data_IF_956088834145
#
_entry.id   IF_956088834145
#
_cell.length_a   1.000
_cell.length_b   1.000
_cell.length_c   1.000
_cell.angle_alpha   90.00
_cell.angle_beta   90.00
_cell.angle_gamma   90.00
#
_symmetry.space_group_name_H-M   'P 1'
#
loop_
_entity.id
_entity.type
_entity.pdbx_description
1 polymer ?
#
# COMPACT_ATOMS: atom_id res chain seq x y z
N UNK A 1 4.69 -20.69 -7.63
CA UNK A 1 3.58 -20.69 -7.00
C UNK A 1 2.44 -19.88 -7.01
N UNK A 2 2.96 -18.25 -6.61
CA UNK A 2 2.00 -17.18 -6.49
C UNK A 2 1.92 -16.61 -8.25
N UNK A 3 2.53 -16.55 -9.27
CA UNK A 3 2.66 -16.42 -10.63
C UNK A 3 1.62 -17.84 -11.10
N UNK A 4 0.91 -18.60 -10.47
CA UNK A 4 -0.58 -19.47 -10.88
C UNK A 4 -1.54 -19.04 -10.40
N UNK A 5 -1.55 -18.05 -9.60
CA UNK A 5 -2.73 -18.13 -8.53
C UNK A 5 -3.21 -16.69 -8.78
N UNK A 6 -2.76 -15.93 -9.74
CA UNK A 6 -2.97 -14.31 -9.97
C UNK A 6 -2.66 -14.28 -11.57
N UNK A 7 -3.61 -14.41 -12.63
CA UNK A 7 -2.96 -13.75 -13.90
C UNK A 7 -2.48 -12.25 -14.38
N UNK A 8 -3.01 -11.46 -13.14
CA UNK A 8 -2.54 -9.86 -13.23
C UNK A 8 -1.95 -9.36 -12.13
N UNK A 9 -0.60 -9.29 -12.60
CA UNK A 9 0.30 -8.71 -11.48
C UNK A 9 -0.52 -7.58 -10.94
N UNK A 10 -0.93 -6.67 -11.65
CA UNK A 10 -1.40 -4.84 -10.99
C UNK A 10 -2.55 -5.43 -9.63
N UNK A 11 -2.62 -6.52 -9.23
CA UNK A 11 -3.84 -7.11 -8.34
C UNK A 11 -2.86 -7.17 -7.18
N UNK A 12 -1.45 -6.65 -6.85
CA UNK A 12 -0.61 -6.64 -6.02
C UNK A 12 -1.03 -5.43 -5.26
N UNK A 13 -1.36 -4.04 -5.77
CA UNK A 13 -1.53 -2.72 -5.56
C UNK A 13 -2.95 -2.67 -4.69
N UNK A 14 -4.18 -3.51 -5.60
CA UNK A 14 -5.35 -3.62 -4.47
C UNK A 14 -5.27 -4.43 -3.37
N UNK A 15 -4.64 -5.58 -3.06
CA UNK A 15 -4.62 -6.51 -2.10
C UNK A 15 -3.13 -5.67 -1.14
N UNK A 16 -2.40 -4.97 -1.38
CA UNK A 16 -1.83 -4.12 -0.47
C UNK A 16 -3.02 -2.97 0.07
N UNK A 17 -3.64 -2.00 -0.72
CA UNK A 17 -4.40 -1.38 -0.04
C UNK A 17 -5.96 -2.08 0.76
N UNK A 18 -6.16 -3.38 0.17
CA UNK A 18 -7.05 -3.86 1.17
C UNK A 18 -6.35 -3.83 2.81
N UNK A 19 -5.60 -4.45 2.67
CA UNK A 19 -4.61 -4.47 3.80
C UNK A 19 -4.58 -3.36 4.29
N UNK A 20 -4.29 -2.32 3.53
CA UNK A 20 -4.14 -0.97 4.19
C UNK A 20 -5.99 -0.27 5.42
N UNK A 21 -6.61 -0.57 4.06
CA UNK A 21 -8.04 -0.27 4.72
C UNK A 21 -8.51 -1.26 6.01
N UNK A 22 -8.10 -2.65 6.12
CA UNK A 22 -8.55 -3.52 7.27
C UNK A 22 -7.98 -3.04 8.27
N UNK A 23 -6.59 -2.64 8.15
CA UNK A 23 -5.62 -1.63 9.36
C UNK A 23 -6.36 -0.70 10.09
N UNK A 24 -6.93 -0.02 9.26
CA UNK A 24 -7.83 1.31 9.79
C UNK A 24 -8.93 1.01 9.94
N UNK A 25 -9.57 0.12 9.69
CA UNK A 25 -11.11 -0.61 10.23
C UNK A 25 -10.93 -1.00 11.43
N UNK A 26 -9.89 -1.56 11.65
CA UNK A 26 -9.53 -1.96 13.23
C UNK A 26 -9.31 -1.07 14.46
N UNK A 27 -8.51 -0.15 13.51
CA UNK A 27 -8.48 0.90 14.61
C UNK A 27 -9.40 1.75 14.63
N UNK A 28 -10.13 2.23 13.88
CA UNK A 28 -11.69 3.00 13.96
C UNK A 28 -12.36 2.44 14.33
N UNK A 29 -12.65 0.79 14.81
CA UNK A 29 -13.71 -0.14 15.70
C UNK A 29 -13.08 0.12 16.60
N UNK A 30 -12.05 -0.14 17.50
CA UNK A 30 -11.63 -0.17 18.43
C UNK A 30 -11.66 1.50 19.09
N UNK A 31 -11.28 2.68 18.11
CA UNK A 31 -11.14 4.44 18.84
C UNK A 31 -13.04 4.45 19.03
N UNK A 32 -14.13 3.40 18.19
CA UNK A 32 -15.57 3.62 19.17
C UNK A 32 -15.66 2.89 20.75
N UNK A 33 -15.09 2.58 21.10
CA UNK A 33 -15.07 2.19 22.55
C UNK A 33 -13.54 2.68 23.41
N UNK A 34 -12.86 3.46 22.53
CA UNK A 34 -11.34 3.52 23.75
C UNK A 34 -11.11 5.18 22.91
N UNK A 35 -11.30 5.81 24.06
CA UNK A 35 -10.92 7.15 24.06
C UNK A 35 -9.86 7.61 24.18
N UNK A 36 -9.00 6.84 24.41
CA UNK A 36 -7.43 7.41 24.26
C UNK A 36 -6.78 7.33 22.75
N UNK A 37 -7.60 6.74 21.92
CA UNK A 37 -7.48 7.19 20.18
C UNK A 37 -8.51 8.31 20.08
N UNK A 38 -7.60 9.42 19.80
CA UNK A 38 -8.25 11.03 19.42
C UNK A 38 -8.16 11.09 17.86
N UNK A 39 -8.43 9.85 17.28
CA UNK A 39 -8.87 10.21 15.81
C UNK A 39 -10.26 10.11 15.57
N UNK A 40 -10.33 11.32 14.65
CA UNK A 40 -11.71 11.35 13.66
C UNK A 40 -11.89 10.47 12.35
N UNK A 41 -12.82 9.83 11.72
CA UNK A 41 -12.93 9.52 10.70
C UNK A 41 -11.85 10.22 9.59
N UNK A 42 -12.08 11.64 9.51
CA UNK A 42 -11.15 12.08 8.64
C UNK A 42 -9.80 12.37 8.72
N UNK A 43 -9.05 11.50 9.93
CA UNK A 43 -7.28 11.23 10.03
C UNK A 43 -7.27 10.07 9.48
N UNK A 44 -7.86 9.23 9.08
CA UNK A 44 -7.81 7.88 8.71
C UNK A 44 -7.28 8.32 7.01
N UNK A 45 -6.23 7.64 6.68
CA UNK A 45 -5.86 7.35 4.86
C UNK A 45 -4.77 6.93 4.73
N UNK A 46 -4.74 6.25 3.22
CA UNK A 46 -3.99 5.79 2.72
C UNK A 46 -3.16 6.27 1.84
N UNK A 47 -1.64 6.43 2.20
CA UNK A 47 -0.95 7.46 1.41
C UNK A 47 0.06 6.50 0.27
N UNK A 48 0.61 6.65 -1.15
CA UNK A 48 1.53 6.05 -1.93
C UNK A 48 2.20 7.05 -1.87
N UNK A 49 3.46 6.49 -2.24
CA UNK A 49 4.56 7.39 -2.46
C UNK A 49 5.49 6.80 -3.76
N UNK A 50 6.30 7.26 -4.69
CA UNK A 50 6.98 6.55 -5.27
C UNK A 50 8.24 7.14 -5.77
N UNK A 51 9.20 6.45 -5.52
CA UNK A 51 10.79 7.27 -5.91
C UNK A 51 11.20 6.54 -7.19
N UNK A 52 11.28 6.55 -8.05
CA UNK A 52 11.82 6.66 -9.29
C UNK A 52 13.05 6.18 -9.33
N UNK A 53 13.84 7.18 -9.16
CA UNK A 53 15.39 7.19 -8.94
C UNK A 53 15.47 5.31 -8.25
N UNK A 54 15.28 5.00 -7.09
CA UNK A 54 15.35 4.13 -5.90
C UNK A 54 14.99 2.77 -6.48
N UNK A 55 13.82 3.06 -7.48
CA UNK A 55 12.72 2.20 -8.34
C UNK A 55 11.89 1.64 -6.96
N UNK A 56 11.39 2.61 -5.88
CA UNK A 56 10.71 2.47 -4.81
C UNK A 56 9.18 3.15 -4.54
N UNK A 57 8.43 2.02 -4.65
CA UNK A 57 7.03 1.91 -4.16
C UNK A 57 6.15 2.03 -2.88
N UNK A 58 6.01 2.77 -2.38
CA UNK A 58 5.29 2.65 -0.66
C UNK A 58 3.69 3.22 -0.54
N UNK A 59 3.24 2.12 0.06
CA UNK A 59 1.90 2.45 0.47
C UNK A 59 1.96 2.53 2.11
N UNK A 60 1.49 3.37 2.28
CA UNK A 60 1.67 3.99 4.14
C UNK A 60 -0.23 4.17 4.26
N UNK A 61 -0.68 3.12 5.53
CA UNK A 61 -1.84 3.69 6.49
C UNK A 61 -1.22 4.38 7.50
N UNK A 62 -2.34 4.64 8.37
CA UNK A 62 -2.21 5.45 9.88
C UNK A 62 -3.26 4.42 10.87
N UNK A 63 -3.42 3.40 10.29
CA UNK A 63 -3.96 2.44 10.94
C UNK A 63 -3.74 1.60 12.46
N UNK A 64 -4.22 0.90 12.66
CA UNK A 64 -3.44 -0.04 13.74
C UNK A 64 -1.92 -0.33 14.07
N UNK A 65 -1.48 -0.15 13.47
CA UNK A 65 -0.10 -1.12 13.14
C UNK A 65 -0.29 -2.24 13.15
N UNK A 66 1.24 -2.96 13.40
CA UNK A 66 1.36 -4.37 14.10
C UNK A 66 2.63 -4.08 14.93
N UNK A 67 2.72 -5.15 16.07
CA UNK A 67 3.74 -5.67 16.74
C UNK A 67 4.93 -6.15 15.98
N UNK A 68 6.38 -6.67 16.85
CA UNK A 68 6.85 -7.61 16.02
C UNK A 68 6.43 -8.90 15.82
N UNK A 69 5.84 -9.13 17.11
CA UNK A 69 5.30 -10.35 17.50
C UNK A 69 4.11 -10.78 16.54
N UNK A 70 3.18 -9.63 15.66
CA UNK A 70 2.14 -9.96 14.60
C UNK A 70 2.84 -10.26 13.40
N UNK A 71 3.92 -8.82 13.02
CA UNK A 71 4.41 -9.00 11.88
C UNK A 71 5.18 -10.71 11.53
N UNK A 72 5.76 -11.26 12.85
CA UNK A 72 6.23 -12.48 12.40
C UNK A 72 4.92 -13.42 12.37
N UNK A 73 3.97 -13.10 12.73
CA UNK A 73 2.66 -14.11 12.74
C UNK A 73 1.95 -14.02 11.31
N UNK A 74 1.83 -12.52 10.71
CA UNK A 74 1.16 -12.72 9.99
C UNK A 74 1.95 -12.28 8.32
N UNK A 75 3.08 -12.34 8.71
CA UNK A 75 3.98 -12.40 7.56
C UNK A 75 5.11 -12.87 7.58
N UNK A 76 5.27 -13.87 8.21
CA UNK A 76 6.71 -14.62 8.87
C UNK A 76 5.94 -15.82 8.29
N UNK A 77 5.11 -16.58 8.51
CA UNK A 77 4.63 -18.23 8.23
C UNK A 77 5.00 -18.45 6.63
N UNK A 78 4.80 -18.11 5.61
CA UNK A 78 5.05 -18.50 4.13
C UNK A 78 6.92 -18.29 3.75
N UNK A 79 7.37 -17.47 4.57
CA UNK A 79 8.62 -17.60 4.37
C UNK A 79 9.47 -18.24 4.92
N UNK A 80 8.85 -18.95 6.71
CA UNK A 80 9.33 -20.07 7.10
C UNK A 80 9.23 -21.45 6.24
N UNK A 81 7.91 -21.44 5.24
CA UNK A 81 7.36 -23.02 5.24
C UNK A 81 7.67 -22.87 3.85
N UNK A 82 8.59 -22.65 3.53
CA UNK A 82 9.56 -22.74 2.09
C UNK A 82 9.01 -23.93 1.21
N UNK A 83 7.78 -23.85 0.68
CA UNK A 83 7.26 -25.34 -0.29
C UNK A 83 6.75 -26.25 0.48
N UNK A 84 6.97 -26.87 1.73
CA UNK A 84 6.48 -28.46 1.83
C UNK A 84 5.69 -28.10 2.55
N UNK A 85 4.69 -27.96 3.41
CA UNK A 85 3.86 -27.44 4.15
C UNK A 85 2.63 -27.18 3.31
N UNK A 86 2.58 -26.54 2.41
CA UNK A 86 2.01 -26.03 1.96
C UNK A 86 0.96 -27.05 0.70
N UNK A 87 1.61 -28.13 -0.09
CA UNK A 87 1.63 -28.99 -0.62
C UNK A 87 1.23 -29.87 0.35
N UNK A 88 0.92 -30.19 1.80
CA UNK A 88 0.44 -30.87 2.85
C UNK A 88 -1.32 -30.28 2.68
N UNK A 89 -1.75 -29.79 2.29
CA UNK A 89 -2.81 -28.53 2.90
C UNK A 89 -4.04 -28.64 1.56
N UNK A 90 -3.24 -28.59 0.61
CA UNK A 90 -3.91 -28.40 -0.84
C UNK A 90 -4.05 -29.76 -1.77
N UNK A 91 -3.63 -31.16 -1.04
CA UNK A 91 -4.60 -32.32 -1.66
C UNK A 91 -5.70 -33.00 -1.16
N UNK A 92 -5.99 -32.36 -0.23
CA UNK A 92 -7.58 -32.20 0.10
C UNK A 92 -8.63 -31.24 -0.80
N UNK A 93 -9.01 -31.72 -1.80
CA UNK A 93 -9.99 -30.92 -2.62
C UNK A 93 -11.40 -30.72 -1.97
N UNK A 94 -11.50 -29.28 -2.08
CA UNK A 94 -13.12 -28.46 -2.78
C UNK A 94 -12.20 -26.69 -2.88
N UNK A 95 -13.28 -26.73 -3.56
CA UNK A 95 -13.51 -25.37 -4.14
C UNK A 95 -13.73 -24.18 -3.14
N UNK A 96 -12.60 -23.68 -2.32
CA UNK A 96 -13.33 -22.74 -1.72
C UNK A 96 -12.50 -21.54 -1.91
N UNK A 97 -13.00 -20.53 -2.74
CA UNK A 97 -13.02 -19.42 -2.95
C UNK A 97 -12.70 -18.24 -1.94
N UNK A 98 -11.59 -17.94 -1.26
CA UNK A 98 -11.16 -17.81 0.35
C UNK A 98 -9.89 -16.64 -0.11
N UNK A 99 -10.44 -15.79 -1.11
CA UNK A 99 -8.85 -14.89 -1.48
C UNK A 99 -8.80 -13.89 -0.29
N UNK A 100 -9.72 -13.66 0.46
CA UNK A 100 -8.93 -12.59 1.76
C UNK A 100 -8.38 -13.11 3.20
N UNK A 101 -9.05 -14.32 3.21
CA UNK A 101 -9.17 -14.97 5.12
C UNK A 101 -7.45 -15.55 4.68
N UNK A 102 -6.76 -16.07 4.52
CA UNK A 102 -5.53 -16.59 4.38
C UNK A 102 -4.00 -15.56 4.37
N UNK A 103 -4.03 -14.48 4.54
CA UNK A 103 -2.88 -13.46 4.51
C UNK A 103 -2.06 -13.80 3.26
N UNK A 104 -2.21 -14.40 2.07
CA UNK A 104 -1.35 -14.78 0.73
C UNK A 104 -1.62 -13.68 0.45
N UNK A 105 -2.40 -12.37 0.42
CA UNK A 105 -2.88 -11.32 -0.96
C UNK A 105 -1.57 -10.23 -0.22
N UNK A 106 -0.53 -10.42 0.97
CA UNK A 106 0.39 -9.44 1.19
C UNK A 106 1.49 -9.97 0.19
N UNK A 107 1.81 -11.46 -0.53
CA UNK A 107 2.77 -12.01 -1.04
C UNK A 107 2.86 -11.71 -2.70
N UNK A 108 1.18 -11.12 -2.91
CA UNK A 108 1.36 -10.76 -4.47
C UNK A 108 2.18 -10.01 -4.35
N UNK A 109 3.21 -8.44 -3.54
CA UNK A 109 3.99 -7.97 -3.96
C UNK A 109 5.52 -8.46 -4.34
N UNK A 110 5.78 -9.76 -4.20
CA UNK A 110 6.68 -10.62 -4.84
C UNK A 110 6.32 -10.62 -5.96
N UNK A 111 5.14 -10.48 -6.84
CA UNK A 111 4.95 -10.60 -8.50
C UNK A 111 6.07 -9.75 -8.95
N UNK A 112 5.94 -8.28 -8.39
CA UNK A 112 6.34 -7.01 -8.89
C UNK A 112 7.84 -6.73 -8.17
N UNK A 113 7.71 -6.88 -6.79
CA UNK A 113 9.31 -6.55 -6.03
C UNK A 113 10.29 -7.94 -5.89
N UNK A 114 11.95 -7.47 -5.87
CA UNK A 114 12.65 -8.28 -5.97
C UNK A 114 12.95 -8.37 -4.11
N UNK A 115 12.25 -7.53 -3.86
CA UNK A 115 12.28 -6.56 -1.84
C UNK A 115 11.47 -6.09 -1.30
N UNK A 116 10.77 -6.42 -0.45
CA UNK A 116 9.70 -5.79 0.71
C UNK A 116 10.19 -5.18 2.10
N UNK A 117 10.03 -3.86 2.06
CA UNK A 117 10.29 -3.61 3.71
C UNK A 117 8.99 -3.39 4.12
N UNK A 118 8.38 -3.68 5.22
CA UNK A 118 7.18 -3.25 6.30
C UNK A 118 7.91 -3.02 7.44
N UNK A 119 7.48 -1.69 7.63
CA UNK A 119 8.11 -1.03 8.60
C UNK A 119 6.76 -0.34 9.36
N UNK A 120 6.14 -1.05 10.90
CA UNK A 120 4.82 -0.80 11.49
C UNK A 120 5.52 -0.56 13.03
N UNK A 121 4.09 0.75 13.38
CA UNK A 121 4.23 0.89 14.87
C UNK A 121 2.52 0.29 15.64
N UNK A 122 2.46 -0.32 16.28
CA UNK A 122 1.52 -0.66 17.02
C UNK A 122 0.92 0.29 17.85
N UNK A 123 -1.19 0.87 17.79
CA UNK A 123 -1.35 1.70 18.59
C UNK A 123 -1.16 1.45 20.17
N UNK A 124 -0.22 2.09 20.66
CA UNK A 124 0.55 1.99 22.06
C UNK A 124 1.64 1.49 22.32
N UNK A 125 2.42 1.19 21.19
CA UNK A 125 3.44 0.94 21.30
C UNK A 125 4.73 2.19 20.81
N UNK A 126 5.96 2.22 21.85
CA UNK A 126 6.28 3.50 21.70
C UNK A 126 7.89 3.36 20.72
N UNK A 127 8.52 1.91 20.09
CA UNK A 127 9.20 1.72 18.98
C UNK A 127 8.66 0.96 17.84
N UNK A 128 8.46 1.22 16.89
CA UNK A 128 8.54 0.08 15.85
C UNK A 128 9.38 -1.47 15.13
N UNK A 129 8.95 -1.90 14.46
CA UNK A 129 9.50 -2.51 13.70
C UNK A 129 9.29 -2.69 12.73
N UNK A 130 10.48 -3.33 11.90
CA UNK A 130 10.79 -3.27 10.54
C UNK A 130 11.18 -5.04 10.33
N UNK A 131 10.26 -5.59 9.37
CA UNK A 131 10.66 -6.76 8.44
C UNK A 131 10.63 -6.81 7.22
N UNK A 132 12.00 -7.67 6.94
CA UNK A 132 12.63 -7.45 5.57
C UNK A 132 12.62 -8.90 4.92
N UNK A 133 12.00 -8.82 3.54
CA UNK A 133 12.23 -9.89 2.88
C UNK A 133 12.63 -9.74 1.14
N UNK A 134 13.77 -10.54 0.94
CA UNK A 134 13.72 -10.59 -0.92
C UNK A 134 12.90 -11.75 -0.79
N UNK A 135 12.05 -12.90 -0.34
CA UNK A 135 11.02 -13.70 -1.15
C UNK A 135 11.23 -14.80 -0.22
N UNK A 136 12.31 -15.59 -1.48
CA UNK A 136 12.31 -17.36 -0.82
C UNK A 136 13.41 -17.58 0.41
N UNK A 137 14.01 -16.47 0.65
CA UNK A 137 15.46 -16.93 1.44
C UNK A 137 14.98 -16.56 3.01
N UNK A 138 13.87 -16.25 3.33
CA UNK A 138 13.35 -15.76 4.69
C UNK A 138 13.37 -14.28 5.03
N UNK A 139 13.08 -13.67 6.03
CA UNK A 139 12.78 -12.76 5.91
C UNK A 139 13.69 -11.95 7.86
N UNK A 140 13.58 -11.01 7.78
CA UNK A 140 14.30 -10.34 9.17
C UNK A 140 13.53 -9.19 10.13
N UNK A 141 13.09 -9.40 11.06
CA UNK A 141 12.70 -8.62 12.20
C UNK A 141 13.55 -7.56 13.10
N UNK A 142 13.55 -6.25 12.85
CA UNK A 142 14.24 -5.50 13.80
C UNK A 142 13.43 -4.65 14.25
N UNK A 143 13.88 -4.05 15.41
CA UNK A 143 13.30 -2.38 16.16
C UNK A 143 13.85 -1.31 15.09
N UNK A 144 12.94 -0.38 15.10
CA UNK A 144 13.26 0.71 14.30
C UNK A 144 12.65 1.81 14.77
N UNK A 145 13.06 3.25 14.97
CA UNK A 145 12.47 4.43 15.11
C UNK A 145 11.44 4.79 14.17
N UNK A 146 10.40 4.98 14.93
CA UNK A 146 8.85 5.55 13.90
C UNK A 146 8.43 6.53 14.69
N UNK A 147 8.31 7.90 14.01
CA UNK A 147 7.41 8.96 14.51
C UNK A 147 6.53 9.09 14.24
N UNK A 148 5.63 8.32 13.68
CA UNK A 148 3.97 7.64 13.16
C UNK A 148 3.42 6.68 13.42
N UNK A 149 2.36 6.32 13.62
CA UNK A 149 1.26 5.28 13.44
C UNK A 149 0.81 4.28 12.78
N UNK A 150 0.59 2.75 12.52
CA UNK A 150 0.28 2.38 11.28
C UNK A 150 1.22 1.37 10.44
N UNK A 151 1.02 1.56 9.25
CA UNK A 151 1.91 0.35 8.67
C UNK A 151 2.59 0.89 7.19
N UNK A 152 3.58 1.11 6.82
CA UNK A 152 4.34 1.51 5.56
C UNK A 152 4.97 0.13 5.01
N UNK A 153 4.09 -0.05 3.73
CA UNK A 153 5.48 -1.23 2.81
C UNK A 153 5.94 -1.24 1.75
N UNK A 154 6.88 -0.60 1.70
CA UNK A 154 7.70 -0.47 0.56
C UNK A 154 8.55 -1.40 -0.29
N UNK A 155 7.88 -1.37 -2.00
CA UNK A 155 8.41 -2.29 -2.42
C UNK A 155 9.54 -1.88 -3.41
N UNK A 156 10.98 -2.50 -3.54
CA UNK A 156 11.77 -2.41 -4.31
C UNK A 156 11.26 -2.90 -6.03
N UNK A 157 11.09 -2.72 -6.51
CA UNK A 157 10.61 -2.99 -8.06
C UNK A 157 11.48 -3.77 -8.68
N UNK A 158 11.11 -4.92 -9.51
CA UNK A 158 12.08 -5.60 -10.13
C UNK A 158 12.20 -4.72 -11.77
N UNK A 159 13.62 -5.21 -12.07
CA UNK A 159 14.05 -4.52 -13.77
C UNK A 159 13.01 -4.89 -14.29
N UNK A 160 12.65 -4.24 -14.82
CA UNK A 160 11.95 -3.63 -16.69
C UNK A 160 12.68 -5.56 -17.54
N UNK A 161 11.87 -6.49 -18.10
CA UNK A 161 12.71 -7.66 -19.02
C UNK A 161 11.69 -6.92 -20.35
N UNK A 162 12.53 -7.66 -21.47
CA UNK A 162 11.70 -7.76 -22.68
C UNK A 162 10.32 -8.34 -22.68
N UNK A 163 9.76 -9.12 -21.71
CA UNK A 163 8.14 -9.05 -21.80
C UNK A 163 7.52 -8.66 -21.01
N UNK A 164 8.03 -8.02 -19.38
CA UNK A 164 7.38 -7.30 -19.15
C UNK A 164 8.31 -6.00 -18.49
N UNK A 165 7.03 -4.94 -17.92
CA UNK A 165 7.73 -3.87 -17.56
C UNK A 165 7.49 -2.92 -16.12
N UNK A 166 7.77 -3.48 -15.61
CA UNK A 166 8.18 -3.25 -13.53
C UNK A 166 7.73 -1.93 -13.43
N UNK A 167 8.65 -0.76 -14.26
CA UNK A 167 8.42 0.16 -14.17
C UNK A 167 7.17 1.63 -14.13
N UNK A 168 6.27 0.89 -15.15
CA UNK A 168 5.13 0.95 -15.32
C UNK A 168 4.42 1.46 -13.64
N UNK A 169 4.84 0.62 -12.46
CA UNK A 169 4.27 1.14 -11.16
C UNK A 169 4.64 1.91 -10.55
N UNK A 170 5.96 2.59 -11.20
CA UNK A 170 6.62 4.10 -10.76
C UNK A 170 6.02 5.27 -11.47
N UNK A 171 4.77 4.81 -12.58
CA UNK A 171 3.89 5.90 -13.09
C UNK A 171 3.13 6.60 -12.28
N UNK A 172 2.86 7.48 -11.83
CA UNK A 172 2.24 7.91 -10.87
C UNK A 172 0.43 8.27 -11.05
N UNK A 173 0.45 8.60 -12.64
CA UNK A 173 -0.82 8.46 -13.49
C UNK A 173 -1.35 6.72 -13.58
N UNK A 174 -0.54 5.78 -13.78
CA UNK A 174 -1.13 4.21 -14.18
C UNK A 174 -1.21 3.83 -12.53
N UNK A 175 -0.55 4.45 -11.33
CA UNK A 175 -1.09 4.38 -10.17
C UNK A 175 -2.60 4.86 -9.66
N UNK A 176 -3.03 6.11 -10.17
CA UNK A 176 -4.10 6.72 -10.00
C UNK A 176 -5.18 5.48 -11.08
N UNK A 177 -4.68 5.23 -12.27
CA UNK A 177 -6.06 4.66 -12.99
C UNK A 177 -6.34 3.45 -12.11
N UNK A 178 -5.10 2.34 -11.59
CA UNK A 178 -5.13 1.49 -10.76
C UNK A 178 -5.90 1.30 -9.43
N UNK A 179 -5.41 1.97 -8.82
CA UNK A 179 -6.06 2.65 -7.51
C UNK A 179 -7.99 2.87 -8.08
N UNK A 180 -8.38 3.85 -8.84
CA UNK A 180 -9.85 3.88 -9.20
C UNK A 180 -10.38 2.62 -9.88
N UNK A 181 -9.50 2.36 -10.53
CA UNK A 181 -10.04 0.41 -11.53
C UNK A 181 -10.31 -0.48 -9.84
N UNK A 182 -9.69 -0.54 -8.93
CA UNK A 182 -9.61 -2.00 -8.25
C UNK A 182 -10.14 -1.14 -6.54
N UNK A 183 -10.21 0.26 -6.33
CA UNK A 183 -10.12 0.63 -4.60
C UNK A 183 -11.98 0.94 -4.89
N UNK A 184 -12.58 1.19 -5.56
CA UNK A 184 -14.00 1.71 -5.32
C UNK A 184 -14.96 1.13 -4.14
N UNK A 185 -14.38 -0.08 -3.36
CA UNK A 185 -15.19 -0.72 -2.15
C UNK A 185 -14.30 0.08 -0.76
N UNK A 186 -12.98 1.08 -0.71
CA UNK A 186 -12.80 1.21 -0.10
C UNK A 186 -13.00 3.05 0.68
N UNK A 187 -13.09 2.70 2.14
CA UNK A 187 -13.53 3.71 2.19
C UNK A 187 -12.63 5.19 2.89
N UNK A 188 -11.80 5.12 3.21
CA UNK A 188 -10.66 6.13 3.73
C UNK A 188 -10.29 6.73 1.92
N UNK A 189 -9.79 7.70 2.61
CA UNK A 189 -8.77 8.68 1.10
C UNK A 189 -7.53 7.83 0.82
N UNK A 190 -7.44 8.22 -0.07
CA UNK A 190 -6.28 7.32 -1.39
C UNK A 190 -5.43 8.92 -1.58
N UNK A 191 -4.39 9.27 -1.23
CA UNK A 191 -3.33 9.92 -2.00
C UNK A 191 -2.26 9.88 -2.34
N UNK A 192 -1.79 10.53 -3.34
CA UNK A 192 -0.40 10.42 -3.73
C UNK A 192 -0.11 11.10 -4.08
N UNK A 193 1.50 11.78 -4.28
CA UNK A 193 1.97 12.51 -4.68
C UNK A 193 2.16 12.84 -6.50
N UNK A 194 1.22 13.82 -7.18
CA UNK A 194 1.43 13.47 -8.77
C UNK A 194 1.79 15.24 -9.29
N UNK A 195 2.68 15.33 -10.19
CA UNK A 195 2.89 15.89 -11.45
C UNK A 195 1.82 17.05 -11.11
N UNK A 196 1.68 18.62 -10.99
CA UNK A 196 0.93 19.29 -11.27
C UNK A 196 1.68 20.60 -12.62
N UNK A 197 1.18 20.46 -13.52
CA UNK A 197 1.88 21.70 -14.79
C UNK A 197 1.03 22.96 -13.95
N UNK A 198 1.98 23.86 -13.86
CA UNK A 198 1.12 25.73 -13.59
C UNK A 198 2.25 26.15 -14.38
N UNK A 199 0.78 27.52 -14.75
CA UNK A 199 1.90 28.61 -15.31
C UNK A 199 2.72 28.71 -14.59
N UNK A 200 4.06 29.75 -14.96
CA UNK A 200 5.20 30.49 -14.43
C UNK A 200 4.35 31.35 -14.03
N UNK A 201 4.78 32.34 -12.72
CA UNK A 201 4.19 33.29 -12.22
C UNK A 201 4.81 34.68 -13.23
N UNK A 202 4.52 35.31 -13.84
CA UNK A 202 5.11 36.42 -14.47
C UNK A 202 5.63 37.59 -13.48
N UNK A 203 6.51 38.56 -13.34
CA UNK A 203 6.87 38.84 -12.35
C UNK A 203 6.06 40.09 -12.11
N UNK A 204 6.07 40.85 -11.77
CA UNK A 204 4.99 41.81 -11.35
C UNK A 204 5.58 42.94 -11.95
N UNK A 205 5.27 43.80 -13.75
CA UNK A 205 6.00 44.69 -14.42
C UNK A 205 6.27 44.44 -15.66
N UNK A 206 6.63 43.02 -16.06
CA UNK A 206 7.10 42.10 -17.40
C UNK A 206 5.59 41.58 -18.14
N UNK A 207 6.13 42.03 -19.26
CA UNK A 207 4.56 41.62 -20.18
C UNK A 207 4.39 40.08 -20.29
N UNK A 208 3.09 39.68 -20.26
CA UNK A 208 3.24 38.37 -19.87
C UNK A 208 3.52 37.54 -21.53
N UNK A 209 4.59 36.55 -21.32
CA UNK A 209 4.72 35.55 -23.00
C UNK A 209 3.79 35.23 -23.86
N UNK A 210 3.76 35.76 -25.16
CA UNK A 210 2.66 35.12 -25.77
C UNK A 210 2.32 33.57 -25.62
N UNK A 211 3.27 32.92 -25.29
CA UNK A 211 2.95 31.32 -24.52
C UNK A 211 3.69 31.39 -23.66
N UNK A 212 2.79 30.82 -22.18
CA UNK A 212 2.71 30.63 -21.02
C UNK A 212 3.90 29.44 -20.74
N UNK A 213 5.15 29.49 -20.31
CA UNK A 213 6.17 29.05 -19.56
C UNK A 213 5.31 27.93 -18.23
N UNK A 214 5.40 26.54 -18.71
CA UNK A 214 4.63 25.91 -17.56
C UNK A 214 5.89 25.70 -16.37
N UNK A 215 5.81 25.11 -15.25
CA UNK A 215 6.93 24.72 -14.31
C UNK A 215 5.67 23.33 -13.40
N UNK A 216 6.43 22.09 -13.01
CA UNK A 216 6.10 21.21 -12.93
C UNK A 216 5.94 21.39 -10.93
N UNK A 217 4.77 21.59 -10.71
CA UNK A 217 4.60 21.72 -8.96
C UNK A 217 4.20 19.85 -8.61
N UNK A 218 4.59 19.36 -7.65
CA UNK A 218 4.43 18.22 -7.32
C UNK A 218 3.36 18.34 -5.86
N UNK A 219 2.48 17.74 -6.16
CA UNK A 219 0.98 18.04 -5.75
C UNK A 219 0.64 16.95 -4.55
N UNK A 220 0.14 16.81 -3.07
CA UNK A 220 -0.29 15.70 -3.06
C UNK A 220 -1.98 15.60 -3.32
N UNK A 221 -2.20 14.67 -4.41
CA UNK A 221 -3.78 14.57 -4.65
C UNK A 221 -4.28 13.62 -4.13
N UNK A 222 -5.66 13.93 -4.26
CA UNK A 222 -6.49 12.85 -3.69
C UNK A 222 -6.66 12.08 -4.91
N UNK A 223 -6.06 10.88 -4.98
CA UNK A 223 -7.04 9.67 -5.91
C UNK A 223 -8.16 8.93 -5.98
N UNK A 224 -8.57 8.67 -4.91
CA UNK A 224 -9.95 8.43 -4.51
C UNK A 224 -10.37 8.54 -3.06
N UNK A 225 -11.71 8.90 -2.85
CA UNK A 225 -12.29 9.02 -2.24
C UNK A 225 -13.81 8.58 -2.65
N UNK A 226 -14.23 7.81 -1.24
CA UNK A 226 -15.82 7.05 -1.77
C UNK A 226 -16.60 7.89 -1.20
N UNK A 227 -17.90 8.26 -2.64
CA UNK A 227 -18.87 9.24 -1.99
C UNK A 227 -19.25 8.50 -0.74
N UNK A 228 -19.73 9.30 -0.02
CA UNK A 228 -20.64 8.39 1.07
C UNK A 228 -21.95 7.85 0.33
N UNK A 229 -22.16 6.56 0.24
CA UNK A 229 -23.58 6.51 -0.45
C UNK A 229 -25.03 6.92 0.53
N UNK A 230 -25.42 7.94 -0.01
CA UNK A 230 -26.74 8.89 0.09
C UNK A 230 -27.83 7.30 0.05
N UNK A 231 -28.05 6.76 1.94
CA UNK A 231 -29.20 6.07 1.99
C UNK A 231 -30.52 7.28 1.68
N UNK A 232 -30.58 7.37 0.39
CA UNK A 232 -32.16 7.86 0.10
C UNK A 232 -32.98 7.18 1.33
N UNK A 233 -33.56 7.51 2.02
CA UNK A 233 -34.70 7.41 2.82
C UNK A 233 -35.78 7.92 2.29
N UNK A 234 -36.18 6.35 1.66
CA UNK A 234 -37.83 6.12 1.56
C UNK A 234 -38.37 5.32 2.54
#
# INVERSE_FOLDING_TARGET
MINSVYTHKEIFLRELISNASDAIDKLYFRSLTDDSIPLSRGDYKIALAVDKENRLLSITDNGCGMTAEELEKNLGTIAKSGSLDFKRENETGEDVEVIGQFGVGFYSAFMVADHVTVESRAWGEETGSRWESSGAEGYTIEPCEMDWRGTRVTLHLKDDTEDEKYSEFLEEYRLSELVKKYSDYIRYPITLLMPQYRPKAVPEGEEAPEKPEYETVWELSLIHISEPTRHSLI
#
